data_IF_119981220567
#
_entry.id   IF_119981220567
#
_cell.length_a   1.000
_cell.length_b   1.000
_cell.length_c   1.000
_cell.angle_alpha   90.00
_cell.angle_beta   90.00
_cell.angle_gamma   90.00
#
_symmetry.space_group_name_H-M   'P 1'
#
loop_
_entity.id
_entity.type
_entity.pdbx_description
1 polymer ?
#
# COMPACT_ATOMS: atom_id res chain seq x y z
N UNK A 1 36.60 -41.19 27.11
CA UNK A 1 36.62 -40.08 28.01
C UNK A 1 36.64 -38.61 27.73
N UNK A 2 35.50 -38.87 27.94
CA UNK A 2 34.67 -37.26 28.95
C UNK A 2 35.31 -36.11 28.93
N UNK A 3 34.43 -35.26 28.43
CA UNK A 3 33.43 -35.02 29.64
C UNK A 3 32.08 -34.15 28.65
N UNK A 4 30.93 -33.98 29.16
CA UNK A 4 29.82 -33.70 29.39
C UNK A 4 29.71 -32.50 29.56
N UNK A 5 30.01 -31.45 29.13
CA UNK A 5 29.29 -29.90 30.46
C UNK A 5 27.86 -29.66 30.45
N UNK A 6 27.18 -30.33 31.58
CA UNK A 6 25.61 -30.13 31.13
C UNK A 6 25.54 -28.46 31.47
N UNK A 7 24.91 -27.93 31.37
CA UNK A 7 24.08 -26.99 31.73
C UNK A 7 22.82 -27.13 32.10
N UNK A 8 22.42 -26.78 33.61
CA UNK A 8 21.27 -26.48 34.44
C UNK A 8 20.50 -25.59 33.71
N UNK A 9 19.11 -26.34 33.81
CA UNK A 9 17.49 -25.80 33.43
C UNK A 9 17.78 -24.69 34.34
N UNK A 10 17.73 -23.29 33.76
CA UNK A 10 17.32 -22.43 34.74
C UNK A 10 15.87 -22.37 34.67
N UNK A 11 15.27 -22.15 35.78
CA UNK A 11 13.64 -22.63 36.43
C UNK A 11 12.81 -21.82 35.82
N UNK A 12 11.81 -22.21 34.63
CA UNK A 12 11.14 -21.74 33.80
C UNK A 12 9.73 -21.27 34.98
N UNK A 13 9.23 -19.30 35.10
CA UNK A 13 8.40 -19.57 35.23
C UNK A 13 7.18 -19.77 34.52
N UNK A 14 6.36 -20.75 34.42
CA UNK A 14 5.20 -21.36 33.92
C UNK A 14 3.87 -20.14 34.30
N UNK A 15 3.54 -19.31 33.52
CA UNK A 15 2.06 -18.51 32.97
C UNK A 15 1.67 -18.49 31.74
N UNK A 16 0.42 -19.27 32.14
CA UNK A 16 -0.54 -19.21 30.93
C UNK A 16 -0.42 -17.98 29.49
N UNK A 17 -0.27 -17.85 28.63
CA UNK A 17 -0.60 -16.51 27.77
C UNK A 17 -1.54 -15.82 27.85
N UNK A 18 -2.86 -16.35 28.53
CA UNK A 18 -4.07 -15.58 28.64
C UNK A 18 -4.11 -15.01 30.79
N UNK A 19 -2.61 -15.47 31.30
CA UNK A 19 -2.62 -14.92 32.62
C UNK A 19 -1.73 -13.86 32.24
N UNK A 20 -0.52 -13.68 31.38
CA UNK A 20 0.41 -12.40 31.33
C UNK A 20 -0.44 -11.22 30.73
N UNK A 21 -1.17 -11.41 29.80
CA UNK A 21 -2.36 -10.37 29.29
C UNK A 21 -3.02 -9.35 30.14
N UNK A 22 -3.85 -9.78 30.92
CA UNK A 22 -4.25 -9.54 31.99
C UNK A 22 -3.84 -8.97 33.27
N UNK A 23 -2.54 -9.59 33.97
CA UNK A 23 -2.05 -9.11 34.63
C UNK A 23 -1.04 -7.52 33.96
N UNK A 24 -0.68 -7.89 33.24
CA UNK A 24 0.10 -6.79 32.01
C UNK A 24 -1.07 -5.49 32.43
N UNK A 25 -1.95 -5.20 31.77
CA UNK A 25 -3.22 -4.63 31.94
C UNK A 25 -3.35 -3.93 33.13
N UNK A 26 -3.85 -5.07 34.48
CA UNK A 26 -4.06 -4.39 35.69
C UNK A 26 -2.32 -3.25 36.00
N UNK A 27 -1.53 -3.85 35.65
CA UNK A 27 -0.49 -3.46 36.07
C UNK A 27 -0.11 -2.03 35.32
N UNK A 28 -0.46 -2.12 34.25
CA UNK A 28 -0.69 -0.44 33.23
C UNK A 28 -1.95 0.55 33.98
N UNK A 29 -2.77 -0.25 34.29
CA UNK A 29 -3.66 0.48 34.69
C UNK A 29 -3.11 0.93 36.12
N UNK A 30 -2.66 0.67 37.23
CA UNK A 30 -2.05 0.84 38.39
C UNK A 30 -0.59 2.03 37.96
N UNK A 31 0.39 2.22 37.05
CA UNK A 31 1.08 3.38 36.27
C UNK A 31 -0.15 4.21 35.84
N UNK A 32 -1.21 4.01 35.44
CA UNK A 32 -1.57 5.46 34.53
C UNK A 32 -2.42 6.37 36.00
N UNK A 33 -2.61 5.16 36.70
CA UNK A 33 -3.29 6.00 38.24
C UNK A 33 -1.74 6.47 39.01
N UNK A 34 -0.83 6.13 38.89
CA UNK A 34 -0.18 6.56 39.43
C UNK A 34 0.23 8.22 38.61
N UNK A 35 0.46 7.92 37.69
CA UNK A 35 1.15 9.33 36.62
C UNK A 35 -0.05 10.21 36.10
N UNK A 36 -1.34 9.62 36.37
CA UNK A 36 -2.71 10.81 36.75
C UNK A 36 -2.29 12.02 38.15
N UNK A 37 -2.00 11.21 39.45
CA UNK A 37 -2.05 12.04 40.27
C UNK A 37 -0.51 12.94 39.65
N UNK A 38 0.62 12.60 39.59
CA UNK A 38 1.72 13.12 39.33
C UNK A 38 1.48 14.26 38.61
N UNK A 39 0.71 14.49 37.33
CA UNK A 39 0.79 15.06 35.97
C UNK A 39 2.02 14.74 34.64
N UNK A 40 2.32 13.65 35.34
CA UNK A 40 3.05 13.06 34.21
C UNK A 40 2.78 12.62 33.06
N UNK A 41 3.34 12.09 31.94
CA UNK A 41 3.07 11.56 30.89
C UNK A 41 3.67 9.74 31.39
N UNK A 42 3.02 8.54 30.61
CA UNK A 42 3.72 7.21 29.96
C UNK A 42 3.55 6.95 28.88
N UNK A 43 4.60 6.23 28.44
CA UNK A 43 4.11 5.74 26.77
C UNK A 43 3.90 4.38 26.54
N UNK A 44 3.43 3.76 25.98
CA UNK A 44 3.27 2.29 25.26
C UNK A 44 3.83 1.90 24.55
N UNK A 45 4.94 1.46 24.47
CA UNK A 45 5.08 0.79 22.66
C UNK A 45 4.68 -0.46 23.00
N UNK A 46 3.93 -1.25 22.10
CA UNK A 46 3.47 -2.22 21.46
C UNK A 46 4.57 -2.84 19.98
N UNK A 47 5.13 -4.10 20.58
CA UNK A 47 6.17 -4.86 19.65
C UNK A 47 5.56 -5.93 19.23
N UNK A 48 5.47 -5.72 17.59
CA UNK A 48 5.21 -7.18 17.03
C UNK A 48 6.47 -7.53 16.73
N UNK A 49 6.99 -8.75 17.15
CA UNK A 49 8.26 -9.35 16.66
C UNK A 49 8.25 -9.85 14.67
N UNK A 50 7.04 -10.42 14.30
CA UNK A 50 6.92 -10.66 13.06
C UNK A 50 7.74 -11.97 12.62
N UNK A 51 7.99 -12.55 13.77
CA UNK A 51 8.62 -13.98 13.50
C UNK A 51 8.35 -15.23 14.49
N UNK A 52 7.85 -14.98 15.58
CA UNK A 52 7.66 -15.99 16.62
C UNK A 52 5.99 -17.06 15.60
N UNK A 53 5.59 -16.62 14.95
CA UNK A 53 4.37 -16.79 14.67
C UNK A 53 4.84 -18.08 13.40
N UNK A 54 6.15 -17.87 12.89
CA UNK A 54 6.66 -18.49 11.36
C UNK A 54 7.48 -19.48 12.37
N UNK A 55 8.58 -19.35 13.16
CA UNK A 55 9.08 -20.30 13.95
C UNK A 55 8.06 -21.77 14.47
N UNK A 56 6.66 -20.84 15.17
CA UNK A 56 6.02 -22.04 15.99
C UNK A 56 5.74 -23.01 14.46
N UNK A 57 5.23 -22.44 13.24
CA UNK A 57 4.63 -23.22 12.66
C UNK A 57 5.59 -24.29 11.63
N UNK A 58 7.17 -23.45 11.46
CA UNK A 58 8.24 -24.11 10.77
C UNK A 58 8.47 -25.24 12.08
N UNK A 59 8.95 -25.03 12.99
CA UNK A 59 9.89 -25.80 14.16
C UNK A 59 9.05 -26.30 15.36
N UNK A 60 7.89 -25.58 15.65
CA UNK A 60 7.21 -25.75 16.97
C UNK A 60 6.80 -25.27 17.66
N UNK A 61 6.19 -24.66 19.11
CA UNK A 61 6.13 -23.93 19.92
C UNK A 61 6.89 -24.22 20.91
N UNK A 62 7.93 -25.07 20.94
CA UNK A 62 9.20 -25.41 21.92
C UNK A 62 10.18 -24.26 21.58
N UNK A 63 10.36 -23.84 20.36
CA UNK A 63 11.33 -23.48 20.02
C UNK A 63 10.75 -21.87 20.14
N UNK A 64 9.33 -21.26 19.89
CA UNK A 64 8.79 -19.63 19.19
C UNK A 64 8.94 -19.76 20.96
N UNK A 65 8.90 -20.33 21.83
CA UNK A 65 8.75 -20.29 23.63
C UNK A 65 10.68 -19.73 24.13
N UNK A 66 11.41 -20.60 23.31
CA UNK A 66 12.67 -19.77 23.34
C UNK A 66 12.77 -18.72 22.80
N UNK A 67 12.75 -18.29 21.65
CA UNK A 67 12.71 -17.08 21.14
C UNK A 67 12.02 -16.07 21.61
N UNK A 68 10.82 -16.52 21.96
CA UNK A 68 9.88 -15.23 22.67
C UNK A 68 10.69 -14.82 23.78
N UNK A 69 11.66 -15.68 24.72
CA UNK A 69 12.42 -15.86 26.22
C UNK A 69 13.44 -14.69 25.70
N UNK A 70 14.10 -14.75 24.47
CA UNK A 70 15.08 -14.24 23.93
C UNK A 70 14.62 -12.72 23.77
N UNK A 71 13.61 -12.50 22.95
CA UNK A 71 13.35 -11.34 22.55
C UNK A 71 13.07 -10.71 24.18
N UNK A 72 12.00 -10.91 25.34
CA UNK A 72 11.89 -10.84 26.32
C UNK A 72 13.21 -9.64 27.16
N UNK A 73 14.04 -10.63 26.91
CA UNK A 73 15.55 -10.42 27.45
C UNK A 73 16.25 -9.50 26.75
N UNK A 74 15.99 -9.67 25.69
CA UNK A 74 17.05 -8.67 24.70
C UNK A 74 16.02 -6.98 25.48
N UNK A 75 14.52 -7.16 25.20
CA UNK A 75 13.72 -5.52 25.27
C UNK A 75 14.68 -5.15 26.99
N UNK A 76 14.26 -5.84 27.88
CA UNK A 76 14.76 -5.93 29.70
C UNK A 76 16.20 -4.91 29.50
N UNK A 77 17.21 -5.90 28.73
CA UNK A 77 18.78 -5.66 28.51
C UNK A 77 18.91 -4.15 28.32
N UNK A 78 18.35 -4.12 26.83
CA UNK A 78 18.93 -3.14 26.19
C UNK A 78 18.55 -1.82 26.27
N UNK A 79 16.90 -1.55 26.58
CA UNK A 79 15.91 -0.98 26.50
C UNK A 79 15.37 -0.54 27.18
N UNK A 80 15.06 -1.02 28.28
CA UNK A 80 14.37 -1.15 29.81
C UNK A 80 15.19 -0.54 30.84
N UNK A 81 14.32 0.43 31.73
CA UNK A 81 15.05 0.58 33.14
C UNK A 81 13.93 -0.20 34.01
N UNK A 82 15.05 -0.35 35.24
CA UNK A 82 14.41 -0.89 36.30
C UNK A 82 12.83 -0.72 36.70
N UNK A 83 12.38 0.62 36.60
CA UNK A 83 10.76 1.04 36.61
C UNK A 83 9.81 0.71 35.57
N UNK A 84 10.31 0.37 34.63
CA UNK A 84 9.65 0.20 33.28
C UNK A 84 8.98 -1.55 32.89
N UNK A 85 7.88 -0.84 32.58
CA UNK A 85 6.89 -2.64 32.60
C UNK A 85 7.28 -3.54 30.98
N UNK A 86 6.95 -4.70 31.05
CA UNK A 86 7.37 -5.62 30.03
C UNK A 86 6.26 -6.68 29.98
N UNK A 87 5.42 -6.77 29.13
CA UNK A 87 4.34 -7.42 29.18
C UNK A 87 4.51 -8.23 27.77
N UNK A 88 4.27 -9.80 27.86
CA UNK A 88 4.22 -10.88 26.63
C UNK A 88 2.81 -11.32 26.91
N UNK A 89 2.14 -10.56 25.65
CA UNK A 89 0.62 -10.69 25.17
C UNK A 89 0.48 -11.77 24.40
N UNK A 90 1.24 -12.26 24.28
CA UNK A 90 1.04 -13.70 23.62
C UNK A 90 1.18 -13.58 22.01
N UNK A 91 1.35 -14.72 20.92
CA UNK A 91 1.82 -14.27 19.85
C UNK A 91 2.73 -14.14 19.22
N UNK A 92 2.80 -13.04 19.00
CA UNK A 92 3.98 -12.25 18.07
C UNK A 92 4.14 -10.88 18.92
N UNK A 93 3.03 -10.59 19.85
CA UNK A 93 3.54 -9.47 21.00
C UNK A 93 3.93 -9.33 22.44
N UNK A 94 4.65 -8.07 22.45
CA UNK A 94 5.20 -7.54 23.62
C UNK A 94 4.31 -6.26 23.82
N UNK A 95 4.50 -6.01 25.01
CA UNK A 95 4.21 -4.14 25.26
C UNK A 95 5.03 -4.22 25.99
N UNK A 96 5.78 -2.94 26.00
CA UNK A 96 6.73 -1.92 27.09
C UNK A 96 5.66 -0.95 27.42
N UNK A 97 5.81 -0.36 28.93
CA UNK A 97 5.21 0.66 29.39
C UNK A 97 6.78 1.64 29.80
N UNK A 98 7.15 2.67 29.17
CA UNK A 98 8.16 3.76 29.65
C UNK A 98 7.46 4.72 30.59
N UNK A 99 7.73 4.57 31.98
CA UNK A 99 6.99 6.06 32.83
C UNK A 99 8.43 5.89 34.13
N UNK A 100 8.35 7.28 34.07
CA UNK A 100 7.69 8.39 33.61
C UNK A 100 8.62 8.69 32.28
N UNK A 101 7.95 9.37 31.43
CA UNK A 101 8.30 10.25 29.94
C UNK A 101 7.97 11.72 29.87
N UNK A 102 9.31 12.33 29.29
CA UNK A 102 8.83 13.83 29.04
C UNK A 102 8.60 14.46 28.25
N UNK A 103 8.45 13.00 26.69
CA UNK A 103 7.72 13.71 25.35
C UNK A 103 7.69 12.05 24.94
N UNK A 104 7.20 12.34 22.85
CA UNK A 104 7.05 11.15 22.34
C UNK A 104 8.09 11.17 22.02
N UNK A 105 9.72 11.87 22.18
CA UNK A 105 10.84 11.77 21.27
C UNK A 105 11.37 10.75 21.90
N UNK A 106 11.25 10.23 23.36
CA UNK A 106 11.74 9.65 24.25
C UNK A 106 11.28 8.02 23.80
N UNK A 107 10.12 8.40 23.17
CA UNK A 107 9.32 7.03 23.23
C UNK A 107 9.80 6.20 21.91
N UNK A 108 10.06 7.14 20.89
CA UNK A 108 10.80 6.82 19.56
C UNK A 108 12.26 6.66 19.64
N UNK A 109 13.04 6.92 20.38
CA UNK A 109 14.15 6.32 20.69
C UNK A 109 13.98 5.67 21.40
N UNK A 110 13.47 4.88 22.42
CA UNK A 110 12.85 3.34 22.95
C UNK A 110 12.68 2.67 21.65
N UNK A 111 12.09 2.55 21.16
CA UNK A 111 11.11 1.82 19.61
C UNK A 111 12.26 1.89 19.12
N UNK A 112 13.07 3.28 18.29
CA UNK A 112 14.36 2.65 17.30
C UNK A 112 15.78 1.49 18.25
N UNK A 113 15.94 1.83 20.06
CA UNK A 113 16.28 1.03 20.14
C UNK A 113 16.07 -0.73 20.28
N UNK A 114 14.69 -0.75 20.73
CA UNK A 114 14.16 -1.65 20.47
C UNK A 114 13.92 -2.53 18.89
N UNK A 115 14.20 -1.69 17.88
CA UNK A 115 14.36 -1.93 16.38
C UNK A 115 15.65 -2.78 16.89
N UNK A 116 16.69 -2.57 17.11
CA UNK A 116 18.35 -2.42 16.94
C UNK A 116 18.71 -3.63 17.69
N UNK A 117 18.00 -3.73 18.83
CA UNK A 117 18.06 -5.15 19.88
C UNK A 117 17.60 -6.55 19.04
N UNK A 118 16.46 -5.89 18.64
CA UNK A 118 15.79 -7.46 17.97
C UNK A 118 16.09 -7.38 16.26
N UNK A 119 17.50 -6.51 15.63
CA UNK A 119 17.97 -6.37 15.08
C UNK A 119 18.70 -7.76 14.89
N UNK A 120 19.36 -8.06 15.42
CA UNK A 120 20.65 -9.18 16.00
C UNK A 120 19.66 -10.30 15.38
N UNK A 121 20.40 -11.52 14.79
CA UNK A 121 19.73 -12.78 14.15
C UNK A 121 19.64 -13.56 15.52
N UNK A 122 18.90 -14.49 15.43
CA UNK A 122 18.59 -15.83 16.22
C UNK A 122 18.88 -16.86 15.19
N UNK A 123 19.92 -17.95 15.80
CA UNK A 123 20.28 -18.63 15.45
C UNK A 123 19.70 -20.45 15.67
N UNK A 124 19.49 -21.02 15.09
CA UNK A 124 18.41 -22.16 14.92
C UNK A 124 19.26 -23.36 13.97
N UNK A 125 19.67 -23.75 15.04
CA UNK A 125 20.42 -24.96 14.60
C UNK A 125 21.79 -23.82 13.63
N UNK A 126 21.94 -24.46 12.07
CA UNK A 126 22.90 -23.35 11.42
C UNK A 126 22.21 -22.53 10.42
N UNK A 127 20.96 -22.18 11.23
CA UNK A 127 19.78 -21.37 10.15
C UNK A 127 19.99 -19.95 11.03
N UNK A 128 19.77 -19.29 10.15
CA UNK A 128 19.93 -17.40 10.98
C UNK A 128 19.05 -16.70 10.59
N UNK A 129 17.90 -16.65 11.66
CA UNK A 129 16.58 -15.98 11.21
C UNK A 129 16.61 -14.85 11.90
N UNK A 130 16.08 -13.98 11.11
CA UNK A 130 16.06 -12.41 11.36
C UNK A 130 14.64 -12.12 11.79
N UNK A 131 14.26 -11.56 13.03
CA UNK A 131 13.08 -11.08 13.19
C UNK A 131 12.47 -9.45 12.37
N UNK A 132 11.63 -9.50 12.44
CA UNK A 132 10.79 -8.19 11.50
C UNK A 132 10.00 -7.58 12.23
N UNK A 133 10.53 -6.58 13.31
CA UNK A 133 9.96 -6.11 13.91
C UNK A 133 8.75 -4.89 13.99
N UNK A 134 7.72 -4.57 14.21
CA UNK A 134 7.07 -3.34 13.90
C UNK A 134 6.38 -3.03 15.14
N UNK A 135 6.67 -1.59 15.43
CA UNK A 135 6.17 -0.93 16.99
C UNK A 135 5.29 0.44 16.75
N UNK A 136 4.27 0.22 17.69
CA UNK A 136 3.64 1.16 17.60
C UNK A 136 3.32 1.44 19.15
N UNK A 137 3.42 3.16 19.13
CA UNK A 137 3.22 3.96 20.49
C UNK A 137 2.01 4.48 20.50
N UNK A 138 1.65 4.77 21.76
CA UNK A 138 0.32 5.41 22.55
C UNK A 138 1.13 6.00 23.75
N UNK A 139 0.74 7.60 23.69
CA UNK A 139 0.68 8.63 24.75
C UNK A 139 -0.19 8.51 25.75
N UNK A 140 0.29 8.48 27.63
CA UNK A 140 -0.71 8.46 28.44
C UNK A 140 -0.19 10.18 28.86
N UNK A 141 -1.44 10.72 28.93
CA UNK A 141 -2.92 10.71 29.02
C UNK A 141 -3.50 10.95 27.26
N UNK A 142 -2.38 11.76 26.12
CA UNK A 142 -2.82 11.91 25.39
C UNK A 142 -4.03 11.27 24.21
N UNK A 143 -3.68 9.84 24.53
CA UNK A 143 -4.21 9.12 23.45
C UNK A 143 -4.98 8.40 24.39
N UNK A 144 -5.55 8.51 25.37
CA UNK A 144 -6.49 7.56 26.35
C UNK A 144 -6.33 7.87 27.58
N UNK A 145 -7.06 7.55 27.95
CA UNK A 145 -7.16 7.25 29.55
C UNK A 145 -7.18 6.06 30.28
N UNK A 146 -8.16 4.98 29.38
CA UNK A 146 -7.87 3.58 29.67
C UNK A 146 -6.86 2.44 29.22
N UNK A 147 -6.30 1.92 30.07
CA UNK A 147 -5.52 0.64 29.40
C UNK A 147 -5.70 0.18 28.49
N UNK A 148 -6.73 -0.70 28.43
CA UNK A 148 -7.44 -1.18 26.70
C UNK A 148 -7.32 -0.21 25.95
N UNK A 149 -7.80 1.10 26.16
CA UNK A 149 -7.48 2.01 24.99
C UNK A 149 -6.40 2.57 24.74
N UNK A 150 -5.53 2.65 25.42
CA UNK A 150 -3.78 2.93 25.07
C UNK A 150 -3.14 1.81 24.25
N UNK A 151 -3.69 0.32 24.62
CA UNK A 151 -2.94 -0.81 24.03
C UNK A 151 -3.54 -1.09 22.56
N UNK A 152 -4.96 -0.55 22.54
CA UNK A 152 -5.41 -0.41 20.93
C UNK A 152 -5.48 0.79 19.49
N UNK A 153 -4.84 1.34 20.91
CA UNK A 153 -4.47 2.88 19.87
C UNK A 153 -2.65 2.38 19.38
N UNK A 154 -1.92 1.55 20.90
CA UNK A 154 -0.99 1.26 20.10
C UNK A 154 -0.71 0.38 19.06
N UNK A 155 -1.56 -0.89 18.77
CA UNK A 155 -1.82 -1.78 18.19
C UNK A 155 -2.50 -1.17 16.50
N UNK A 156 -3.11 0.00 16.79
CA UNK A 156 -3.33 0.54 15.53
C UNK A 156 -1.79 1.45 14.93
N UNK A 157 -1.21 2.02 15.72
CA UNK A 157 -0.15 2.65 15.05
C UNK A 157 0.97 1.62 14.99
N UNK A 158 0.88 0.26 15.61
CA UNK A 158 2.15 -0.82 14.90
C UNK A 158 1.70 -1.31 13.62
N UNK A 159 0.38 -0.91 13.33
CA UNK A 159 -0.33 -1.94 11.97
C UNK A 159 0.03 -0.83 10.64
N UNK A 160 0.68 0.59 11.04
CA UNK A 160 0.79 1.78 10.52
C UNK A 160 2.38 1.33 10.40
N UNK A 161 3.17 1.35 11.55
CA UNK A 161 4.94 1.31 11.56
C UNK A 161 5.05 -0.13 10.31
N UNK A 162 3.89 -1.11 10.39
CA UNK A 162 4.51 -2.26 9.20
C UNK A 162 4.85 -2.10 7.41
N UNK A 163 3.68 -0.68 7.34
CA UNK A 163 3.96 0.01 6.10
C UNK A 163 5.04 0.60 5.94
N UNK A 164 5.54 1.60 7.29
CA UNK A 164 6.72 2.42 7.24
C UNK A 164 7.99 2.42 7.16
N UNK A 165 8.96 2.28 6.46
CA UNK A 165 10.13 2.40 6.34
C UNK A 165 11.01 2.49 7.64
N UNK A 166 10.66 3.23 8.57
CA UNK A 166 10.66 3.58 10.32
C UNK A 166 10.67 2.57 11.02
N UNK A 167 10.06 1.49 10.38
CA UNK A 167 9.29 0.67 11.21
C UNK A 167 8.61 0.80 13.06
N UNK A 168 8.29 2.29 13.14
CA UNK A 168 7.92 2.38 13.98
C UNK A 168 6.84 4.03 14.08
N UNK A 169 5.54 3.72 14.49
CA UNK A 169 4.65 5.21 14.82
C UNK A 169 3.88 5.32 15.76
N UNK A 170 3.52 6.30 15.80
CA UNK A 170 2.74 7.23 17.00
C UNK A 170 1.78 7.26 16.24
N UNK A 171 0.23 6.64 17.35
CA UNK A 171 -0.90 6.65 16.96
C UNK A 171 -1.27 8.25 16.99
N UNK A 172 -1.76 8.37 15.54
CA UNK A 172 -2.45 9.55 15.43
C UNK A 172 -3.93 9.31 15.15
N UNK A 173 -4.47 10.18 16.07
CA UNK A 173 -6.35 10.40 15.57
C UNK A 173 -6.87 10.38 14.15
N UNK A 174 -6.42 10.69 12.59
CA UNK A 174 -6.46 11.08 11.50
C UNK A 174 -5.63 9.99 10.84
N UNK A 175 -5.40 9.15 11.44
CA UNK A 175 -4.41 7.34 11.02
C UNK A 175 -5.33 6.60 11.34
N UNK A 176 -6.41 5.95 10.19
CA UNK A 176 -7.07 4.56 10.32
C UNK A 176 -6.07 3.45 10.43
N UNK A 177 -6.80 3.14 11.78
CA UNK A 177 -6.53 1.29 11.54
C UNK A 177 -6.55 0.49 10.61
N UNK A 178 -5.25 0.47 9.73
CA UNK A 178 -5.22 -0.12 8.39
C UNK A 178 -5.75 -1.64 8.46
N UNK A 179 -5.38 -2.46 9.64
CA UNK A 179 -6.17 -3.90 9.84
C UNK A 179 -7.86 -4.07 9.74
N UNK A 180 -7.94 -3.25 10.95
CA UNK A 180 -9.34 -2.74 11.05
C UNK A 180 -10.29 -2.49 9.72
N UNK A 181 -9.26 -1.64 9.01
CA UNK A 181 -10.43 -0.70 7.90
C UNK A 181 -10.62 -2.14 6.64
N UNK A 182 -8.72 -2.80 6.50
CA UNK A 182 -8.86 -4.19 5.61
C UNK A 182 -10.20 -5.25 6.49
N UNK A 183 -9.90 -5.35 7.23
CA UNK A 183 -10.71 -6.82 7.97
C UNK A 183 -12.44 -6.24 7.31
N UNK A 184 -12.55 -5.03 7.84
CA UNK A 184 -13.89 -4.45 7.12
C UNK A 184 -14.23 -4.59 5.91
N UNK A 185 -12.84 -4.39 4.79
CA UNK A 185 -13.54 -4.26 3.66
C UNK A 185 -13.37 -5.70 2.81
N UNK A 186 -12.64 -6.49 3.47
CA UNK A 186 -12.95 -7.93 2.96
C UNK A 186 -14.01 -8.56 3.18
N UNK A 187 -15.02 -8.17 4.37
CA UNK A 187 -15.71 -8.41 4.67
C UNK A 187 -17.34 -8.37 3.66
N UNK A 188 -17.07 -6.61 4.01
CA UNK A 188 -17.68 -6.03 2.20
C UNK A 188 -17.91 -6.16 0.89
N UNK A 189 -16.46 -6.75 0.30
CA UNK A 189 -16.16 -6.41 -0.70
C UNK A 189 -16.81 -7.86 -0.90
N UNK A 190 -17.31 -8.57 -0.27
CA UNK A 190 -18.41 -9.89 -1.21
C UNK A 190 -19.16 -9.05 -1.89
N UNK A 191 -20.17 -8.59 -0.56
CA UNK A 191 -21.64 -7.61 -1.38
C UNK A 191 -21.13 -7.05 -2.21
N UNK A 192 -20.01 -6.19 -2.02
CA UNK A 192 -20.03 -4.51 -3.03
C UNK A 192 -19.91 -5.50 -4.29
N UNK A 193 -18.82 -6.43 -4.78
CA UNK A 193 -18.88 -7.25 -6.21
C UNK A 193 -20.21 -7.58 -6.57
N UNK A 194 -20.79 -8.18 -5.96
CA UNK A 194 -22.18 -8.51 -6.09
C UNK A 194 -23.24 -7.48 -6.27
N UNK A 195 -23.79 -6.55 -5.50
CA UNK A 195 -24.69 -5.17 -5.49
C UNK A 195 -24.34 -4.44 -6.30
N UNK A 196 -23.65 -4.17 -7.10
CA UNK A 196 -23.26 -3.37 -8.13
C UNK A 196 -22.48 -1.88 -7.33
N UNK A 197 -22.17 -2.10 -6.22
CA UNK A 197 -21.63 -1.08 -5.12
C UNK A 197 -20.36 -0.30 -5.31
N UNK A 198 -19.62 -0.96 -6.82
CA UNK A 198 -18.55 -0.69 -7.30
C UNK A 198 -19.03 0.41 -8.63
N UNK A 199 -18.47 1.49 -8.44
CA UNK A 199 -18.58 2.44 -9.35
C UNK A 199 -17.58 2.87 -10.02
N UNK A 200 -17.30 3.21 -11.48
CA UNK A 200 -16.18 3.92 -12.59
C UNK A 200 -16.79 5.32 -12.98
N UNK A 201 -15.70 6.12 -12.57
CA UNK A 201 -15.55 7.67 -13.03
C UNK A 201 -14.50 7.48 -14.00
N UNK A 202 -14.58 8.46 -15.43
CA UNK A 202 -13.62 8.00 -16.43
C UNK A 202 -13.11 9.86 -16.30
N UNK A 203 -11.64 9.77 -16.69
CA UNK A 203 -11.11 10.93 -16.34
C UNK A 203 -10.50 11.00 -18.06
N UNK A 204 -10.87 12.07 -18.56
CA UNK A 204 -10.35 12.31 -20.48
C UNK A 204 -9.03 12.56 -20.29
N UNK A 205 -8.76 11.84 -21.46
CA UNK A 205 -7.13 12.28 -21.69
C UNK A 205 -7.03 12.84 -23.29
N UNK A 206 -6.52 13.88 -23.58
CA UNK A 206 -6.62 14.71 -24.69
C UNK A 206 -5.17 14.72 -25.44
N UNK A 207 -5.28 14.43 -26.73
CA UNK A 207 -4.33 14.61 -27.91
C UNK A 207 -3.57 16.53 -27.94
N UNK A 208 -2.45 16.28 -27.59
CA UNK A 208 -2.14 17.83 -27.11
C UNK A 208 -1.72 18.51 -28.53
N UNK A 209 -1.62 17.59 -29.39
CA UNK A 209 -1.63 18.01 -31.17
C UNK A 209 -3.05 18.41 -31.44
N UNK A 210 -3.98 17.81 -31.36
CA UNK A 210 -5.29 17.31 -31.68
C UNK A 210 -6.18 18.78 -30.84
N UNK A 211 -5.92 18.79 -29.64
CA UNK A 211 -6.81 19.17 -28.54
C UNK A 211 -8.18 18.24 -28.70
N UNK A 212 -8.46 17.39 -28.96
CA UNK A 212 -9.47 16.10 -29.17
C UNK A 212 -9.32 15.14 -28.01
N UNK A 213 -10.30 14.53 -27.24
CA UNK A 213 -10.24 13.27 -26.31
C UNK A 213 -9.61 12.45 -27.51
N UNK A 214 -8.38 11.90 -26.51
CA UNK A 214 -8.44 10.39 -27.27
C UNK A 214 -8.92 9.31 -26.61
N UNK A 215 -8.60 9.34 -25.29
CA UNK A 215 -9.23 7.81 -24.11
C UNK A 215 -9.69 8.89 -23.02
N UNK A 216 -9.69 7.69 -22.48
CA UNK A 216 -9.96 7.95 -20.53
C UNK A 216 -9.73 6.83 -19.83
N UNK A 217 -9.25 7.67 -18.52
CA UNK A 217 -8.79 6.49 -17.59
C UNK A 217 -10.18 6.01 -16.71
N UNK A 218 -9.97 4.71 -16.52
CA UNK A 218 -11.51 4.19 -15.09
C UNK A 218 -10.64 4.34 -14.00
N UNK A 219 -11.40 4.92 -13.20
CA UNK A 219 -11.11 5.30 -11.54
C UNK A 219 -12.50 4.41 -10.80
N UNK A 220 -11.76 3.67 -10.40
CA UNK A 220 -12.34 2.63 -9.07
C UNK A 220 -13.11 3.82 -7.85
N UNK A 221 -14.53 3.93 -7.92
CA UNK A 221 -15.50 4.73 -7.16
C UNK A 221 -16.00 3.57 -5.91
N UNK A 222 -15.41 2.96 -4.57
CA UNK A 222 -16.08 2.28 -3.89
C UNK A 222 -16.00 3.05 -2.94
N UNK A 223 -17.74 3.34 -2.24
CA UNK A 223 -18.04 3.79 -0.90
C UNK A 223 -18.18 2.64 -0.01
N UNK A 224 -17.75 2.95 1.14
CA UNK A 224 -18.36 2.66 2.64
C UNK A 224 -19.87 2.74 2.84
N UNK A 225 -20.47 2.21 3.83
CA UNK A 225 -21.73 2.47 4.31
C UNK A 225 -21.97 3.97 5.20
N UNK A 226 -20.70 4.67 4.95
CA UNK A 226 -20.82 5.71 5.57
C UNK A 226 -20.72 7.04 4.45
N UNK A 227 -20.94 6.58 3.46
CA UNK A 227 -20.29 7.16 2.08
C UNK A 227 -19.19 7.66 1.72
N UNK A 228 -18.13 7.06 2.44
CA UNK A 228 -16.57 7.69 2.22
C UNK A 228 -16.04 6.61 1.45
N UNK A 229 -15.01 7.33 0.60
CA UNK A 229 -14.66 6.47 -0.77
C UNK A 229 -13.28 5.65 0.13
N UNK A 230 -13.63 4.34 -0.32
CA UNK A 230 -12.10 3.53 -0.07
C UNK A 230 -11.09 3.29 -1.19
N UNK A 231 -9.89 3.95 -0.30
CA UNK A 231 -8.74 3.89 -1.93
C UNK A 231 -8.88 2.62 -2.30
N UNK A 232 -8.34 2.54 -3.95
CA UNK A 232 -8.37 1.33 -4.78
C UNK A 232 -7.44 0.32 -4.39
N UNK A 233 -6.25 0.88 -3.69
CA UNK A 233 -5.31 -0.29 -3.57
C UNK A 233 -5.99 -0.92 -2.12
N UNK A 234 -6.55 -0.58 -1.13
CA UNK A 234 -7.26 -1.02 -0.36
C UNK A 234 -8.50 -2.01 -0.93
N UNK A 235 -8.87 -1.37 -1.32
CA UNK A 235 -9.93 -2.61 -2.13
C UNK A 235 -9.49 -3.74 -2.61
N UNK A 236 -7.81 -3.71 -3.67
CA UNK A 236 -6.94 -4.42 -3.74
C UNK A 236 -6.19 -5.49 -2.82
N UNK A 237 -6.05 -4.81 -1.97
CA UNK A 237 -5.54 -5.18 -0.89
C UNK A 237 -6.31 -6.70 0.18
N UNK A 238 -7.80 -5.87 0.11
CA UNK A 238 -8.70 -6.81 0.85
C UNK A 238 -9.25 -7.44 0.24
N UNK A 239 -9.20 -7.32 -1.71
CA UNK A 239 -9.42 -8.34 -2.06
C UNK A 239 -8.42 -9.71 -2.46
N UNK A 240 -7.34 -8.97 -2.29
CA UNK A 240 -6.45 -10.29 -1.85
C UNK A 240 -5.99 -11.19 -0.64
N UNK A 241 -6.19 -10.41 -0.14
CA UNK A 241 -6.74 -11.55 1.68
C UNK A 241 -8.21 -12.37 1.26
N UNK A 242 -9.14 -12.05 0.71
CA UNK A 242 -10.37 -12.79 0.49
C UNK A 242 -10.51 -13.76 -0.58
N UNK A 243 -8.99 -13.84 -0.93
CA UNK A 243 -8.73 -14.85 -2.38
C UNK A 243 -9.54 -14.32 -3.81
N UNK A 244 -9.94 -13.12 -4.08
CA UNK A 244 -11.30 -12.40 -4.93
C UNK A 244 -10.37 -11.82 -5.77
N UNK A 245 -9.11 -11.33 -5.92
CA UNK A 245 -8.72 -10.49 -6.99
C UNK A 245 -9.30 -10.47 -8.54
N UNK A 246 -9.30 -12.04 -8.73
CA UNK A 246 -10.03 -11.87 -10.06
C UNK A 246 -11.45 -11.33 -10.36
N UNK A 247 -12.20 -11.94 -9.09
CA UNK A 247 -13.71 -11.39 -9.08
C UNK A 247 -13.56 -9.98 -9.36
N UNK A 248 -13.12 -8.68 -8.37
CA UNK A 248 -12.74 -7.62 -8.11
C UNK A 248 -12.21 -7.15 -9.94
N UNK A 249 -11.15 -7.36 -10.51
CA UNK A 249 -11.18 -7.00 -11.96
C UNK A 249 -12.05 -7.70 -12.93
N UNK A 250 -12.14 -8.50 -12.76
CA UNK A 250 -13.60 -8.77 -13.76
C UNK A 250 -14.44 -7.98 -13.47
N UNK A 251 -15.08 -7.99 -12.13
CA UNK A 251 -16.22 -6.46 -12.20
C UNK A 251 -15.36 -4.92 -12.88
N UNK A 252 -14.70 -4.48 -12.56
CA UNK A 252 -13.87 -3.31 -12.74
C UNK A 252 -13.97 -3.50 -14.58
N UNK A 253 -13.34 -4.13 -15.45
CA UNK A 253 -12.91 -4.74 -16.43
C UNK A 253 -14.25 -4.80 -17.31
N UNK A 254 -15.13 -5.07 -17.03
CA UNK A 254 -16.65 -5.14 -17.42
C UNK A 254 -17.31 -3.90 -17.48
N UNK A 255 -17.31 -3.27 -16.71
CA UNK A 255 -17.97 -2.04 -16.43
C UNK A 255 -17.13 -0.79 -17.41
N UNK A 256 -15.87 -1.07 -17.44
CA UNK A 256 -15.09 0.02 -18.02
C UNK A 256 -15.33 -0.55 -19.71
N UNK A 257 -15.38 -1.63 -19.70
CA UNK A 257 -15.98 -2.54 -20.98
C UNK A 257 -16.64 -1.82 -21.99
N UNK A 258 -17.49 -1.84 -20.87
CA UNK A 258 -19.10 -1.93 -21.46
C UNK A 258 -19.18 -0.33 -21.35
N UNK A 259 -18.87 0.69 -20.87
CA UNK A 259 -19.25 2.05 -20.63
C UNK A 259 -18.23 2.24 -21.90
N UNK A 260 -16.79 1.62 -22.13
CA UNK A 260 -16.06 2.08 -23.48
C UNK A 260 -16.79 1.81 -24.55
N UNK A 261 -17.96 0.81 -25.28
CA UNK A 261 -18.48 0.40 -25.93
C UNK A 261 -19.50 1.40 -25.80
N UNK A 262 -20.49 1.61 -24.91
CA UNK A 262 -21.20 2.66 -24.63
C UNK A 262 -20.89 4.12 -25.57
N UNK A 263 -19.67 4.50 -25.01
CA UNK A 263 -19.11 6.07 -25.83
C UNK A 263 -19.25 5.76 -26.96
N UNK A 264 -18.86 4.56 -27.23
CA UNK A 264 -18.72 4.91 -28.77
C UNK A 264 -19.90 4.25 -29.66
N UNK A 265 -20.62 3.66 -29.30
CA UNK A 265 -22.06 3.11 -29.55
C UNK A 265 -23.20 4.37 -29.69
N UNK A 266 -23.62 4.80 -28.61
CA UNK A 266 -24.67 6.02 -28.28
C UNK A 266 -24.02 7.39 -28.09
N UNK A 267 -22.73 7.57 -28.39
CA UNK A 267 -21.97 9.12 -28.06
C UNK A 267 -20.75 9.48 -29.45
N UNK A 268 -20.30 8.46 -30.04
CA UNK A 268 -19.84 8.71 -31.27
C UNK A 268 -18.27 8.76 -30.61
N UNK A 269 -18.32 8.75 -29.33
CA UNK A 269 -16.39 8.16 -28.85
C UNK A 269 -15.96 7.43 -28.86
N UNK A 270 -15.10 7.34 -29.86
CA UNK A 270 -14.15 6.09 -30.48
C UNK A 270 -12.79 6.00 -29.65
N UNK A 271 -12.99 6.01 -27.90
CA UNK A 271 -11.53 6.09 -26.74
C UNK A 271 -11.10 4.94 -26.64
N UNK A 272 -10.17 5.26 -26.22
CA UNK A 272 -8.76 4.27 -25.82
C UNK A 272 -9.82 4.21 -23.75
N UNK A 273 -9.52 2.98 -23.36
CA UNK A 273 -9.94 3.12 -22.00
C UNK A 273 -8.50 2.73 -21.06
N UNK A 274 -7.86 3.45 -20.06
CA UNK A 274 -7.12 2.98 -18.65
C UNK A 274 -8.12 2.47 -17.95
N UNK A 275 -6.87 1.37 -17.55
CA UNK A 275 -7.66 0.09 -16.43
C UNK A 275 -6.35 -0.15 -15.50
N UNK A 276 -6.45 0.38 -13.88
CA UNK A 276 -5.13 0.27 -13.10
C UNK A 276 -5.27 -0.85 -12.92
N UNK A 277 -4.20 -1.88 -12.86
CA UNK A 277 -3.85 -2.97 -12.30
C UNK A 277 -2.97 -2.61 -11.18
N UNK A 278 -3.48 -3.33 -10.01
CA UNK A 278 -1.87 -3.21 -8.91
C UNK A 278 -0.72 -4.51 -9.00
N UNK A 279 0.12 -3.88 -8.99
CA UNK A 279 1.52 -4.87 -8.87
C UNK A 279 1.21 -6.14 -8.45
N UNK A 280 0.40 -6.27 -7.25
CA UNK A 280 -0.01 -7.40 -6.61
C UNK A 280 -0.96 -8.55 -7.28
N UNK A 281 -1.99 -7.57 -8.41
CA UNK A 281 -2.99 -8.89 -9.58
C UNK A 281 -1.93 -9.31 -10.21
N UNK A 282 -0.56 -8.59 -10.56
CA UNK A 282 -0.14 -9.57 -11.79
C UNK A 282 0.46 -10.56 -11.56
N UNK A 283 0.37 -11.29 -10.23
CA UNK A 283 0.89 -12.44 -9.59
C UNK A 283 0.01 -13.81 -9.67
N UNK A 284 -1.50 -13.17 -10.50
CA UNK A 284 -2.57 -14.20 -10.41
C UNK A 284 -2.58 -14.03 -11.94
N UNK A 285 -2.19 -16.11 -12.47
CA UNK A 285 -1.56 -15.90 -13.76
C UNK A 285 -2.97 -16.07 -14.76
N UNK A 286 -4.33 -16.15 -14.25
CA UNK A 286 -5.84 -15.72 -14.61
C UNK A 286 -5.85 -14.64 -14.58
N UNK A 287 -5.54 -13.45 -14.83
CA UNK A 287 -5.25 -12.35 -15.19
C UNK A 287 -5.65 -12.24 -16.58
N UNK A 288 -4.90 -12.45 -17.64
CA UNK A 288 -4.70 -12.46 -19.28
C UNK A 288 -6.25 -13.09 -19.39
N UNK A 289 -6.57 -14.28 -18.50
CA UNK A 289 -7.67 -14.86 -19.35
C UNK A 289 -9.16 -14.44 -18.46
N UNK A 290 -8.71 -13.29 -17.66
CA UNK A 290 -10.02 -12.47 -17.28
C UNK A 290 -10.09 -11.38 -18.38
N UNK A 291 -8.98 -10.71 -18.99
CA UNK A 291 -9.39 -9.41 -20.07
C UNK A 291 -9.74 -9.77 -20.93
N UNK A 292 -9.59 -10.93 -21.59
CA UNK A 292 -9.70 -11.85 -22.85
C UNK A 292 -11.10 -12.00 -22.87
N UNK A 293 -11.88 -12.34 -21.99
CA UNK A 293 -13.05 -12.47 -21.69
C UNK A 293 -14.16 -11.26 -21.74
N UNK A 294 -13.42 -10.25 -20.87
CA UNK A 294 -13.96 -9.42 -20.63
C UNK A 294 -13.99 -8.79 -22.30
N UNK A 295 -12.82 -8.33 -23.08
CA UNK A 295 -12.66 -8.39 -24.40
C UNK A 295 -13.77 -8.41 -25.52
N UNK A 296 -13.90 -10.08 -25.10
CA UNK A 296 -14.96 -10.79 -25.99
C UNK A 296 -16.31 -10.30 -25.22
N UNK A 297 -16.51 -10.20 -24.22
CA UNK A 297 -18.04 -9.68 -24.10
C UNK A 297 -18.34 -8.91 -24.60
N UNK A 298 -17.78 -7.64 -24.37
CA UNK A 298 -17.87 -6.61 -25.25
C UNK A 298 -17.60 -6.13 -26.72
N UNK A 299 -17.20 -7.10 -27.51
CA UNK A 299 -16.62 -7.13 -28.38
C UNK A 299 -15.72 -5.57 -29.09
N UNK A 300 -15.11 -5.33 -28.20
CA UNK A 300 -13.81 -4.63 -28.19
C UNK A 300 -12.60 -5.05 -28.52
N UNK A 301 -11.98 -3.86 -29.61
CA UNK A 301 -10.35 -4.34 -30.10
C UNK A 301 -9.64 -4.37 -28.96
N UNK A 302 -8.58 -5.41 -28.73
CA UNK A 302 -7.53 -5.24 -27.90
C UNK A 302 -6.91 -3.82 -27.38
N UNK A 303 -6.44 -3.32 -28.45
CA UNK A 303 -5.51 -2.20 -28.47
C UNK A 303 -6.68 -0.67 -28.12
N UNK A 304 -7.91 -1.21 -27.62
CA UNK A 304 -8.43 0.00 -26.89
C UNK A 304 -8.63 0.10 -25.53
N UNK A 305 -8.02 -0.81 -24.97
CA UNK A 305 -7.75 -1.14 -23.36
C UNK A 305 -6.10 -0.91 -23.44
N UNK A 306 -6.27 -0.27 -22.23
CA UNK A 306 -4.71 0.33 -21.65
C UNK A 306 -4.66 -0.73 -20.46
N UNK A 307 -3.87 -1.60 -20.31
CA UNK A 307 -3.45 -1.69 -18.85
C UNK A 307 -2.29 -0.43 -18.29
N UNK A 308 -2.47 -0.35 -17.11
CA UNK A 308 -2.30 0.62 -16.38
C UNK A 308 -1.09 0.07 -15.05
N UNK A 309 -0.08 0.18 -15.06
CA UNK A 309 0.86 -0.85 -13.71
C UNK A 309 1.77 0.51 -13.06
N UNK A 310 1.64 0.37 -11.90
CA UNK A 310 2.89 1.35 -11.53
C UNK A 310 4.13 0.75 -11.56
N UNK A 311 5.30 1.81 -11.12
CA UNK A 311 6.39 1.44 -11.52
C UNK A 311 6.86 0.63 -10.10
N UNK A 312 6.62 0.79 -9.04
CA UNK A 312 6.81 -0.09 -7.50
C UNK A 312 6.55 -1.32 -8.14
N UNK A 313 5.28 -1.46 -8.70
CA UNK A 313 4.72 -3.01 -8.69
C UNK A 313 6.07 -4.01 -9.59
N UNK A 314 6.50 -3.26 -10.54
CA UNK A 314 7.84 -3.96 -11.26
C UNK A 314 9.21 -3.90 -10.57
N UNK A 315 9.53 -3.17 -9.39
CA UNK A 315 10.80 -3.31 -9.21
C UNK A 315 10.59 -4.34 -8.10
N UNK A 316 11.53 -5.54 -8.64
CA UNK A 316 11.41 -6.38 -7.79
C UNK A 316 10.26 -7.70 -8.76
N UNK A 317 9.85 -7.57 -9.81
CA UNK A 317 8.50 -8.11 -10.26
C UNK A 317 9.07 -9.31 -10.03
N UNK A 318 8.60 -10.17 -9.31
CA UNK A 318 8.25 -11.97 -9.78
C UNK A 318 8.44 -12.66 -11.14
N UNK A 319 8.77 -13.87 -11.43
CA UNK A 319 8.62 -14.08 -12.87
C UNK A 319 7.44 -14.04 -13.25
N UNK A 320 6.31 -14.55 -12.17
CA UNK A 320 5.33 -14.57 -12.58
C UNK A 320 4.21 -13.25 -13.27
N UNK A 321 5.04 -12.13 -12.69
CA UNK A 321 4.63 -10.59 -12.94
C UNK A 321 4.31 -10.64 -14.46
N UNK A 322 6.06 -10.93 -14.84
CA UNK A 322 6.88 -10.69 -15.99
C UNK A 322 5.83 -11.61 -17.01
N UNK A 323 5.63 -13.05 -17.00
CA UNK A 323 4.59 -13.66 -17.52
C UNK A 323 3.55 -13.46 -17.88
N UNK A 324 2.49 -12.79 -16.94
CA UNK A 324 1.54 -11.90 -17.16
C UNK A 324 1.30 -11.16 -18.01
N UNK A 325 2.56 -9.73 -18.15
CA UNK A 325 2.30 -8.74 -18.70
C UNK A 325 2.42 -9.28 -20.29
N UNK A 326 3.64 -10.38 -20.53
CA UNK A 326 4.21 -11.06 -21.56
C UNK A 326 2.73 -11.40 -22.06
N UNK A 327 1.66 -12.10 -21.58
CA UNK A 327 0.21 -12.70 -22.33
C UNK A 327 -0.71 -11.58 -22.15
N UNK A 328 -0.49 -10.59 -21.76
CA UNK A 328 -1.48 -9.10 -21.71
C UNK A 328 -0.82 -8.63 -22.75
N UNK A 329 0.38 -8.43 -23.50
CA UNK A 329 0.31 -8.37 -24.62
C UNK A 329 0.26 -8.80 -25.97
N UNK A 330 0.86 -10.01 -25.35
CA UNK A 330 -0.05 -11.05 -26.78
C UNK A 330 -1.25 -10.97 -27.20
N UNK A 331 -2.18 -10.77 -26.21
CA UNK A 331 -3.69 -10.34 -26.34
C UNK A 331 -3.68 -9.31 -27.14
N UNK A 332 -2.53 -8.22 -27.57
CA UNK A 332 -2.51 -7.07 -27.88
C UNK A 332 -3.25 -5.74 -27.19
N UNK A 333 -3.46 -5.54 -25.92
CA UNK A 333 -3.79 -4.53 -25.28
C UNK A 333 -2.42 -3.96 -24.69
N UNK A 334 -2.78 -2.57 -24.79
CA UNK A 334 -1.29 -1.73 -24.30
C UNK A 334 -1.25 -1.76 -23.14
N UNK A 335 -0.01 -2.11 -22.82
CA UNK A 335 0.39 -1.08 -21.34
C UNK A 335 0.99 0.12 -20.78
N UNK A 336 0.92 0.43 -20.09
CA UNK A 336 1.41 1.96 -19.69
C UNK A 336 1.73 1.92 -18.11
N UNK A 337 2.83 2.55 -17.80
CA UNK A 337 3.96 2.57 -16.79
C UNK A 337 2.95 4.09 -15.75
N UNK A 338 2.53 3.89 -15.19
CA UNK A 338 1.65 4.79 -14.03
C UNK A 338 3.02 4.88 -12.99
N UNK A 339 2.92 6.70 -12.68
CA UNK A 339 3.82 7.10 -11.55
C UNK A 339 5.57 6.51 -11.51
N UNK A 340 5.75 6.36 -13.22
CA UNK A 340 7.48 6.36 -12.76
C UNK A 340 8.47 7.28 -11.89
N UNK A 341 8.70 6.84 -10.71
CA UNK A 341 10.02 7.62 -10.06
C UNK A 341 11.21 7.54 -11.05
N UNK A 342 11.56 8.90 -11.43
CA UNK A 342 12.53 9.04 -12.32
C UNK A 342 14.04 8.55 -11.98
N UNK A 343 14.06 6.84 -11.65
CA UNK A 343 15.12 6.29 -11.27
C UNK A 343 15.57 5.32 -12.46
N UNK A 344 17.10 5.45 -12.46
CA UNK A 344 17.74 5.02 -13.72
C UNK A 344 16.69 3.31 -13.64
N UNK A 345 16.47 2.98 -12.52
CA UNK A 345 15.57 1.19 -12.39
C UNK A 345 14.72 1.27 -13.37
N UNK A 346 13.89 2.03 -13.72
CA UNK A 346 12.75 2.22 -14.35
C UNK A 346 13.19 2.27 -15.64
N UNK A 347 14.39 2.70 -16.17
CA UNK A 347 14.55 2.35 -17.71
C UNK A 347 15.34 1.00 -18.05
N UNK A 348 15.64 0.13 -17.45
CA UNK A 348 15.56 -1.38 -17.34
C UNK A 348 14.18 -2.20 -17.57
N UNK A 349 13.17 -1.44 -16.91
CA UNK A 349 11.74 -2.04 -17.53
C UNK A 349 11.30 -1.81 -18.69
N UNK A 350 11.76 -0.39 -18.83
CA UNK A 350 11.30 -0.03 -20.23
C UNK A 350 11.49 -0.62 -21.19
N UNK A 351 12.91 -1.23 -21.22
CA UNK A 351 13.79 -1.43 -21.96
C UNK A 351 13.03 -3.14 -22.40
N UNK A 352 12.80 -3.59 -21.13
CA UNK A 352 12.95 -5.14 -21.19
C UNK A 352 11.03 -5.26 -21.25
N UNK A 353 10.10 -4.81 -20.48
CA UNK A 353 9.32 -5.18 -20.72
C UNK A 353 8.45 -4.16 -21.94
N UNK A 354 8.23 -4.45 -22.96
CA UNK A 354 6.91 -3.65 -24.56
C UNK A 354 6.33 -2.75 -24.08
N UNK A 355 6.26 -1.85 -22.92
CA UNK A 355 5.06 -1.01 -22.71
C UNK A 355 5.09 0.13 -23.97
N UNK A 356 3.82 0.39 -23.92
CA UNK A 356 3.22 1.47 -25.42
C UNK A 356 3.17 2.78 -24.65
N UNK A 357 3.03 3.03 -23.50
CA UNK A 357 2.74 4.22 -23.11
C UNK A 357 3.34 4.48 -21.55
N UNK A 358 3.69 5.66 -21.02
CA UNK A 358 4.26 6.12 -20.05
C UNK A 358 3.27 6.96 -19.60
N UNK A 359 3.38 7.34 -18.82
CA UNK A 359 2.40 8.68 -17.80
C UNK A 359 3.72 9.50 -17.17
N UNK A 360 4.14 10.58 -17.09
CA UNK A 360 4.71 11.43 -16.42
C UNK A 360 3.75 12.56 -15.39
N UNK A 361 4.06 12.31 -14.34
CA UNK A 361 3.65 13.58 -13.17
C UNK A 361 4.56 14.67 -13.34
N UNK A 362 3.68 15.74 -14.07
CA UNK A 362 4.35 17.19 -14.21
C UNK A 362 4.22 17.69 -12.90
N UNK A 363 3.19 17.37 -11.90
CA UNK A 363 3.68 18.53 -10.37
C UNK A 363 4.79 18.22 -9.42
N UNK A 364 5.72 16.71 -9.89
CA UNK A 364 7.21 16.77 -9.86
C UNK A 364 8.19 17.96 -10.44
N UNK A 365 7.84 18.23 -11.61
CA UNK A 365 8.14 19.21 -12.46
C UNK A 365 7.85 20.51 -11.90
N UNK A 366 6.82 21.08 -11.17
CA UNK A 366 6.86 21.86 -10.64
C UNK A 366 7.65 22.71 -9.55
N UNK A 367 7.78 21.73 -8.93
CA UNK A 367 9.25 21.92 -7.43
C UNK A 367 10.19 22.66 -7.86
N UNK A 368 10.58 21.99 -9.23
CA UNK A 368 11.48 22.40 -9.87
C UNK A 368 11.30 23.54 -11.14
N UNK A 369 10.25 24.24 -11.41
CA UNK A 369 9.68 24.91 -11.83
C UNK A 369 10.63 26.27 -12.32
N UNK A 370 11.14 26.72 -11.33
CA UNK A 370 11.53 28.21 -11.60
C UNK A 370 13.44 28.24 -11.95
N UNK A 371 13.98 26.42 -12.21
CA UNK A 371 14.96 26.66 -13.17
C UNK A 371 15.14 25.72 -14.64
N UNK A 372 15.41 26.33 -15.06
CA UNK A 372 15.58 26.03 -16.78
C UNK A 372 16.83 24.74 -16.89
N UNK A 373 16.73 23.92 -15.71
CA UNK A 373 17.53 22.64 -15.84
C UNK A 373 16.25 21.24 -15.88
N UNK A 374 14.88 22.30 -15.19
CA UNK A 374 13.86 21.20 -15.07
C UNK A 374 12.98 20.73 -16.59
N UNK A 375 12.75 22.19 -17.49
CA UNK A 375 12.19 21.85 -18.52
C UNK A 375 13.58 20.76 -19.23
N UNK A 376 14.34 21.07 -19.18
CA UNK A 376 15.20 20.37 -19.84
C UNK A 376 15.50 18.78 -19.62
N UNK A 377 15.29 18.40 -18.17
CA UNK A 377 14.58 16.97 -17.82
C UNK A 377 13.84 16.07 -18.31
N UNK A 378 13.18 17.60 -18.37
CA UNK A 378 11.65 16.58 -19.27
C UNK A 378 11.43 16.44 -20.54
N UNK A 379 12.12 17.70 -21.21
CA UNK A 379 12.87 17.21 -22.76
C UNK A 379 13.48 15.99 -22.35
N UNK A 380 14.63 16.05 -21.74
CA UNK A 380 15.19 14.59 -22.23
C UNK A 380 14.14 13.32 -21.87
N UNK A 381 13.38 13.01 -20.86
CA UNK A 381 12.44 12.17 -20.59
C UNK A 381 11.61 11.90 -21.99
N UNK A 382 10.94 12.69 -22.08
CA UNK A 382 10.14 13.00 -23.44
C UNK A 382 10.81 12.32 -24.38
N UNK A 383 12.16 12.67 -24.78
CA UNK A 383 13.05 11.95 -25.89
C UNK A 383 13.40 10.57 -25.48
N UNK A 384 13.65 10.30 -24.21
CA UNK A 384 14.31 8.68 -24.10
C UNK A 384 12.67 8.38 -24.77
N UNK A 385 11.40 8.64 -23.82
CA UNK A 385 10.34 7.78 -24.04
C UNK A 385 9.78 7.19 -25.44
N UNK A 386 10.41 8.61 -26.31
CA UNK A 386 9.89 8.45 -28.10
C UNK A 386 11.33 7.61 -28.84
N UNK A 387 12.32 7.46 -28.29
CA UNK A 387 13.24 6.78 -28.57
C UNK A 387 13.26 5.08 -27.86
N UNK A 388 12.77 4.51 -26.98
CA UNK A 388 12.04 3.56 -26.64
C UNK A 388 10.42 3.29 -26.72
N UNK A 389 10.16 4.07 -28.63
CA UNK A 389 8.71 3.44 -29.08
C UNK A 389 7.79 3.79 -28.05
N UNK A 390 7.62 4.89 -26.90
CA UNK A 390 6.55 4.90 -26.27
C UNK A 390 5.65 6.12 -26.36
N UNK A 391 4.36 6.37 -26.05
CA UNK A 391 3.63 7.66 -26.18
C UNK A 391 4.04 7.72 -24.30
N UNK A 392 3.54 9.41 -24.91
CA UNK A 392 4.18 10.16 -23.35
C UNK A 392 2.48 11.10 -23.07
N UNK A 393 2.01 10.62 -21.60
CA UNK A 393 0.97 11.40 -20.99
C UNK A 393 1.01 11.95 -19.66
N UNK A 394 1.13 13.40 -20.44
CA UNK A 394 1.34 14.22 -19.07
C UNK A 394 0.46 14.58 -17.90
N UNK A 395 0.50 14.22 -16.64
CA UNK A 395 -0.86 13.86 -15.91
C UNK A 395 -0.68 15.06 -14.72
N UNK A 396 -1.73 15.24 -14.54
CA UNK A 396 -2.02 16.55 -13.44
C UNK A 396 -1.45 17.79 -13.99
N UNK A 397 -1.58 17.96 -15.31
CA UNK A 397 -1.11 19.40 -16.04
C UNK A 397 -2.48 20.68 -15.59
N UNK A 398 -1.58 21.70 -15.08
CA UNK A 398 -2.10 22.77 -14.01
C UNK A 398 -3.69 23.77 -15.45
N UNK A 399 -2.84 24.09 -16.51
CA UNK A 399 -3.41 25.05 -17.29
C UNK A 399 -3.11 25.07 -18.83
N UNK A 400 -3.52 25.72 -19.27
CA UNK A 400 -3.32 26.09 -20.71
C UNK A 400 -1.71 26.19 -21.09
N UNK A 401 -1.12 27.12 -19.96
CA UNK A 401 0.29 27.66 -20.51
C UNK A 401 1.49 26.06 -20.44
N UNK A 402 1.08 25.25 -18.95
CA UNK A 402 1.56 24.12 -18.82
C UNK A 402 1.26 23.16 -20.17
N UNK A 403 0.21 22.94 -20.42
CA UNK A 403 -0.63 22.20 -21.85
C UNK A 403 0.49 22.72 -23.03
N UNK A 404 0.25 23.50 -23.38
CA UNK A 404 1.54 24.67 -24.53
C UNK A 404 3.23 24.03 -24.28
N UNK A 405 3.58 24.20 -23.09
CA UNK A 405 4.78 24.12 -22.91
C UNK A 405 4.99 22.40 -23.26
N UNK A 406 4.62 21.50 -22.65
CA UNK A 406 4.32 20.08 -22.66
C UNK A 406 4.23 19.53 -24.56
N UNK A 407 3.40 20.23 -25.31
CA UNK A 407 3.05 19.92 -26.48
C UNK A 407 4.57 20.53 -27.16
N UNK A 408 4.61 21.68 -26.93
CA UNK A 408 6.56 21.88 -27.01
C UNK A 408 7.23 20.96 -27.11
N UNK A 409 7.17 20.62 -25.99
CA UNK A 409 8.42 19.36 -25.51
C UNK A 409 8.21 17.99 -25.81
N UNK A 410 7.19 18.16 -26.79
CA UNK A 410 6.31 16.66 -27.68
C UNK A 410 5.93 15.83 -26.72
N UNK A 411 5.36 15.89 -25.74
CA UNK A 411 4.38 14.84 -25.03
C UNK A 411 3.23 14.78 -25.67
N UNK A 412 2.60 13.66 -25.77
CA UNK A 412 1.82 13.23 -27.14
C UNK A 412 0.20 13.61 -26.11
N UNK A 413 -0.10 13.51 -24.85
CA UNK A 413 -1.04 13.14 -24.44
C UNK A 413 -1.41 13.82 -22.98
N UNK A 414 -2.27 14.58 -22.67
CA UNK A 414 -2.54 14.95 -21.09
C UNK A 414 -3.78 14.81 -20.72
N UNK A 415 -3.97 14.18 -19.28
CA UNK A 415 -4.80 14.80 -18.51
C UNK A 415 -4.79 15.75 -17.31
N UNK A 416 -5.48 16.24 -17.15
CA UNK A 416 -5.66 17.81 -16.19
C UNK A 416 -7.32 17.94 -15.97
N UNK A 417 -7.19 17.87 -14.77
CA UNK A 417 -8.37 18.17 -13.83
C UNK A 417 -9.74 19.61 -14.40
N UNK A 418 -8.11 20.77 -14.72
CA UNK A 418 -9.42 21.74 -14.79
C UNK A 418 -10.00 21.46 -16.25
N UNK A 419 -9.95 20.90 -17.58
CA UNK A 419 -10.19 20.68 -18.38
C UNK A 419 -11.25 19.47 -18.08
N UNK A 420 -10.96 18.50 -17.54
CA UNK A 420 -12.30 17.10 -17.75
C UNK A 420 -11.45 16.88 -16.07
N UNK A 421 -12.60 17.17 -14.87
CA UNK A 421 -12.48 16.57 -13.91
C UNK A 421 -13.14 14.97 -14.06
N UNK A 422 -12.67 14.30 -13.40
CA UNK A 422 -13.12 12.49 -13.41
C UNK A 422 -14.79 12.50 -13.12
N UNK A 423 -15.36 12.32 -13.97
CA UNK A 423 -16.71 12.23 -14.53
C UNK A 423 -17.33 10.66 -14.50
N UNK A 424 -18.34 10.38 -13.80
CA UNK A 424 -19.29 9.17 -13.98
C UNK A 424 -19.67 9.33 -15.85
N UNK A 425 -20.59 8.19 -16.15
CA UNK A 425 -20.71 7.85 -17.81
C UNK A 425 -21.20 8.68 -17.90
N UNK A 426 -22.40 8.98 -17.21
CA UNK A 426 -23.55 9.66 -17.73
C UNK A 426 -23.50 11.09 -17.96
N UNK A 427 -22.48 11.91 -17.18
CA UNK A 427 -21.86 12.96 -17.36
C UNK A 427 -20.50 13.55 -18.11
N UNK A 428 -19.98 12.48 -18.51
CA UNK A 428 -19.06 12.08 -19.22
C UNK A 428 -19.41 11.92 -20.69
N UNK A 429 -20.76 11.16 -21.15
CA UNK A 429 -21.13 11.32 -22.67
C UNK A 429 -21.60 12.59 -22.66
N UNK A 430 -22.65 13.14 -21.66
CA UNK A 430 -23.14 14.82 -22.12
C UNK A 430 -22.19 15.60 -21.87
N UNK A 431 -21.16 15.87 -21.08
CA UNK A 431 -19.82 16.52 -21.88
C UNK A 431 -19.02 16.76 -23.15
N UNK A 432 -18.45 15.42 -23.80
CA UNK A 432 -17.87 15.21 -24.44
C UNK A 432 -18.59 13.91 -25.62
N UNK A 433 -19.44 13.75 -25.51
CA UNK A 433 -20.87 13.12 -26.42
C UNK A 433 -21.53 14.25 -27.48
N UNK A 434 -21.34 13.60 -28.97
CA UNK A 434 -22.32 14.32 -29.50
C UNK A 434 -23.43 15.23 -28.68
N UNK A 435 -23.44 16.81 -29.42
CA UNK A 435 -24.82 17.28 -28.75
C UNK A 435 -25.40 17.16 -30.47
N UNK A 436 -26.83 16.45 -30.54
CA UNK A 436 -27.74 16.50 -31.75
C UNK A 436 -28.01 18.04 -31.06
N UNK A 437 -27.76 19.08 -31.95
CA UNK A 437 -27.84 20.42 -32.31
C UNK A 437 -29.17 20.29 -32.92
#
# INVERSE_FOLDING_TARGET
>A
MSAAGAAEPAAAAQGSPTAGTVAFIEALRARMDERSADGRNLALLLIESGVIGHIDAAWGYQLGDVVRARIAAALRAEVLRPSDLLGDLGRDDFACVLSPVDGPEVALLAAEKSLRALGNPFWIGDDEIYARPSIGIAMYPAHGDQPETLLQQAKSACAVARGETSHAAIYAEDRENPEASRFLYENRLRTAVSDDALELVFQPQYDLRLGQIMGAESLLRWRDQSHRLIPADDAFAAAESAGRVTNLLSSILNRALRNCSEFRYSAGLDLRIGVNLPGRALLHPEIPDVVARALGTWGLRPGRLIIEVGETALLGAEPGARETLARLKELGVKLSIDDPDVALSSLFWLATLSFQEIKLDVALARDLADEPKSERILQAIVELAHNLELEVVAVRVADDTAADRLKALGCDYMQADYRGPALDAEDFVKRFGFNEG
#
